data_IF_709185943890
#
_entry.id   IF_709185943890
#
_cell.length_a   1.000
_cell.length_b   1.000
_cell.length_c   1.000
_cell.angle_alpha   90.00
_cell.angle_beta   90.00
_cell.angle_gamma   90.00
#
_symmetry.space_group_name_H-M   'P 1'
#
loop_
_entity.id
_entity.type
_entity.pdbx_description
1 polymer ?
#
# COMPACT_ATOMS: atom_id res chain seq x y z
N UNK A 1 -23.89 -16.58 5.89
CA UNK A 1 -23.76 -15.23 6.11
C UNK A 1 -24.28 -14.29 6.59
N UNK A 2 -26.05 -13.80 6.81
CA UNK A 2 -26.44 -12.83 7.57
C UNK A 2 -25.95 -13.60 9.35
N UNK A 3 -25.78 -14.71 9.35
CA UNK A 3 -25.97 -14.86 10.94
C UNK A 3 -24.46 -14.63 11.19
N UNK A 4 -23.58 -14.80 10.56
CA UNK A 4 -22.08 -14.34 10.70
C UNK A 4 -21.85 -12.47 10.69
N UNK A 5 -22.58 -11.91 10.78
CA UNK A 5 -22.88 -10.44 9.96
C UNK A 5 -23.74 -10.38 11.38
N UNK A 6 -24.48 -10.95 11.70
CA UNK A 6 -25.38 -10.57 13.12
C UNK A 6 -24.69 -10.65 14.08
N UNK A 7 -23.66 -12.15 14.45
CA UNK A 7 -22.70 -12.07 16.00
C UNK A 7 -21.51 -10.98 15.43
N UNK A 8 -21.06 -10.54 14.56
CA UNK A 8 -19.99 -9.43 14.51
C UNK A 8 -20.91 -8.26 14.91
N UNK A 9 -22.35 -7.76 14.75
CA UNK A 9 -22.92 -6.94 14.82
C UNK A 9 -22.89 -6.75 16.30
N UNK A 10 -23.77 -8.04 16.83
CA UNK A 10 -23.74 -8.21 18.74
C UNK A 10 -22.77 -7.89 19.01
N UNK A 11 -21.37 -8.83 18.74
CA UNK A 11 -19.98 -8.13 19.49
C UNK A 11 -19.19 -6.93 19.86
N UNK A 12 -19.89 -6.50 18.25
CA UNK A 12 -18.84 -4.93 18.13
C UNK A 12 -19.66 -3.64 18.21
N UNK A 13 -20.98 -3.96 17.95
CA UNK A 13 -22.13 -3.25 18.02
C UNK A 13 -22.10 -2.27 16.62
N UNK A 14 -21.53 -2.51 15.72
CA UNK A 14 -21.16 -1.68 14.34
C UNK A 14 -21.49 -2.52 13.38
N UNK A 15 -22.39 -2.18 11.89
CA UNK A 15 -22.24 -2.91 10.76
C UNK A 15 -20.84 -2.85 10.37
N UNK A 16 -20.96 -4.59 9.91
CA UNK A 16 -19.50 -5.01 9.16
C UNK A 16 -19.54 -3.88 7.96
N UNK A 17 -18.21 -3.51 7.44
CA UNK A 17 -18.50 -2.66 6.55
C UNK A 17 -16.85 -3.47 5.71
N UNK A 18 -16.89 -3.53 4.32
CA UNK A 18 -15.80 -3.96 3.62
C UNK A 18 -15.55 -2.65 2.74
N UNK A 19 -15.30 -1.33 3.02
CA UNK A 19 -14.83 -0.57 2.89
C UNK A 19 -13.29 -0.19 2.24
N UNK A 20 -12.63 -0.90 3.40
CA UNK A 20 -11.24 -1.34 3.43
C UNK A 20 -11.00 -2.11 2.59
N UNK A 21 -11.41 -3.41 2.33
CA UNK A 21 -10.95 -4.21 1.48
C UNK A 21 -11.37 -3.85 -0.02
N UNK A 22 -12.65 -2.85 -0.20
CA UNK A 22 -12.79 -2.30 -1.24
C UNK A 22 -12.23 -1.38 -1.83
N UNK A 23 -11.36 -0.34 -0.97
CA UNK A 23 -10.36 0.64 -1.09
C UNK A 23 -8.84 0.21 -1.48
N UNK A 24 -8.64 -1.10 -1.01
CA UNK A 24 -7.29 -2.07 -1.38
C UNK A 24 -7.59 -2.59 -2.68
N UNK A 25 -8.45 -3.03 -2.81
CA UNK A 25 -8.45 -3.71 -3.90
C UNK A 25 -8.79 -3.06 -5.54
N UNK A 26 -9.31 -1.89 -5.47
CA UNK A 26 -9.87 -0.49 -6.69
C UNK A 26 -8.67 0.25 -7.22
N UNK A 27 -7.85 -0.71 -7.56
CA UNK A 27 -6.72 -0.14 -8.16
C UNK A 27 -5.93 -1.82 -8.49
N UNK A 28 -6.38 -2.87 -7.99
CA UNK A 28 -5.72 -3.81 -8.52
C UNK A 28 -5.98 -4.25 -10.18
N UNK A 29 -4.89 -4.08 -11.10
CA UNK A 29 -5.15 -4.45 -12.90
C UNK A 29 -6.16 -5.55 -13.14
N UNK A 30 -6.37 -6.31 -11.99
CA UNK A 30 -6.90 -7.69 -12.32
C UNK A 30 -8.47 -7.41 -12.65
N UNK A 31 -8.83 -6.61 -11.20
CA UNK A 31 -10.25 -6.24 -11.23
C UNK A 31 -11.30 -5.17 -12.17
N UNK A 32 -10.03 -4.28 -12.20
CA UNK A 32 -9.92 -3.18 -12.93
C UNK A 32 -10.36 -3.38 -14.33
N UNK A 33 -10.03 -4.66 -14.85
CA UNK A 33 -10.23 -4.93 -16.29
C UNK A 33 -11.57 -5.17 -16.94
N UNK A 34 -12.39 -6.01 -15.54
CA UNK A 34 -13.79 -6.08 -15.67
C UNK A 34 -14.41 -5.57 -15.64
N UNK A 35 -14.60 -4.39 -14.80
CA UNK A 35 -15.28 -3.27 -14.75
C UNK A 35 -15.41 -2.15 -16.28
N UNK A 36 -14.47 -1.85 -16.68
CA UNK A 36 -14.27 -1.15 -18.07
C UNK A 36 -15.07 -1.91 -19.45
N UNK A 37 -15.33 -3.78 -19.54
CA UNK A 37 -15.52 -4.50 -20.42
C UNK A 37 -17.24 -4.86 -20.50
N UNK A 38 -18.01 -3.95 -20.04
CA UNK A 38 -19.33 -4.44 -20.18
C UNK A 38 -20.57 -3.20 -20.47
N UNK A 39 -19.73 -2.39 -21.55
CA UNK A 39 -21.22 -2.06 -22.99
C UNK A 39 -20.41 -1.92 -24.04
N UNK A 40 -20.74 -3.48 -24.77
CA UNK A 40 -20.83 -3.57 -25.72
C UNK A 40 -21.81 -4.87 -25.95
N UNK A 41 -23.18 -4.84 -26.08
CA UNK A 41 -23.64 -5.59 -26.59
C UNK A 41 -23.67 -6.51 -27.64
N UNK A 42 -23.93 -7.64 -27.66
CA UNK A 42 -24.54 -8.85 -28.23
C UNK A 42 -24.57 -8.00 -30.05
N UNK A 43 -23.62 -8.74 -30.68
CA UNK A 43 -24.16 -9.28 -32.11
C UNK A 43 -22.72 -9.98 -32.65
N UNK A 44 -23.53 -10.87 -33.37
CA UNK A 44 -23.20 -11.95 -34.48
C UNK A 44 -22.76 -11.87 -36.02
N UNK A 45 -21.73 -12.16 -36.35
CA UNK A 45 -21.44 -12.26 -37.56
C UNK A 45 -20.57 -11.29 -38.68
N UNK A 46 -19.50 -11.19 -39.53
CA UNK A 46 -19.00 -11.52 -40.34
C UNK A 46 -18.98 -10.52 -41.54
N UNK A 47 -17.70 -9.91 -42.23
CA UNK A 47 -17.29 -9.64 -43.31
C UNK A 47 -17.74 -8.09 -43.79
N UNK A 48 -16.57 -7.49 -44.07
CA UNK A 48 -16.65 -5.69 -44.70
C UNK A 48 -15.19 -5.16 -45.06
N UNK A 49 -14.52 -5.17 -45.88
CA UNK A 49 -13.23 -4.26 -46.23
C UNK A 49 -14.11 -2.96 -46.62
N UNK A 50 -13.38 -1.95 -45.80
CA UNK A 50 -12.70 -0.39 -46.66
C UNK A 50 -12.21 0.98 -45.62
N UNK A 51 -11.47 1.58 -45.97
CA UNK A 51 -10.98 2.53 -45.43
C UNK A 51 -11.43 3.75 -45.15
N UNK A 52 -11.45 4.35 -44.10
CA UNK A 52 -10.92 6.03 -43.95
C UNK A 52 -11.13 6.29 -42.29
N UNK A 53 -10.07 6.80 -42.03
CA UNK A 53 -9.61 7.85 -41.09
C UNK A 53 -9.85 8.51 -39.90
N UNK A 54 -9.08 8.52 -38.80
CA UNK A 54 -9.66 10.18 -38.16
C UNK A 54 -8.44 9.60 -36.95
N UNK A 55 -7.62 10.05 -36.58
CA UNK A 55 -7.20 10.81 -35.28
C UNK A 55 -6.74 10.34 -34.03
N UNK A 56 -5.55 10.45 -33.69
CA UNK A 56 -5.21 10.65 -31.71
C UNK A 56 -5.17 9.23 -31.10
N UNK A 57 -3.26 9.35 -31.16
CA UNK A 57 -3.21 9.14 -29.00
C UNK A 57 -1.89 8.65 -29.48
N UNK A 58 -1.24 9.37 -28.70
CA UNK A 58 0.32 8.98 -28.81
C UNK A 58 0.48 7.15 -28.05
N UNK A 59 1.63 6.88 -29.00
CA UNK A 59 2.20 5.57 -28.53
C UNK A 59 2.81 5.63 -26.74
N UNK A 60 2.22 5.62 -25.81
CA UNK A 60 2.69 5.68 -24.68
C UNK A 60 3.61 4.14 -24.72
N UNK A 61 4.69 3.64 -24.85
CA UNK A 61 5.10 2.52 -24.23
C UNK A 61 4.82 1.64 -23.75
N UNK A 62 4.04 0.82 -24.03
CA UNK A 62 3.65 -0.47 -23.15
C UNK A 62 5.00 -0.84 -22.88
N UNK A 63 4.77 -1.52 -21.23
CA UNK A 63 6.35 -2.23 -20.42
C UNK A 63 6.01 -3.66 -21.19
N UNK A 64 7.41 -3.84 -22.04
CA UNK A 64 7.18 -5.69 -21.83
C UNK A 64 7.11 -6.39 -21.37
N UNK A 65 6.30 -7.12 -21.03
CA UNK A 65 6.44 -8.10 -20.15
C UNK A 65 4.99 -9.20 -19.94
N UNK A 66 4.45 -9.10 -20.88
CA UNK A 66 3.30 -9.78 -20.47
C UNK A 66 3.11 -11.23 -21.19
N UNK A 67 4.41 -12.25 -21.48
CA UNK A 67 4.54 -13.50 -21.93
C UNK A 67 5.66 -14.16 -21.21
N UNK A 68 5.71 -14.49 -20.06
CA UNK A 68 6.36 -15.57 -18.86
C UNK A 68 5.45 -15.76 -17.84
N UNK A 69 4.11 -16.15 -17.78
CA UNK A 69 3.45 -16.74 -16.88
C UNK A 69 3.01 -17.76 -16.69
N UNK A 70 3.29 -18.46 -17.67
CA UNK A 70 3.38 -20.20 -17.61
C UNK A 70 4.50 -21.04 -17.24
N UNK A 71 5.27 -20.58 -16.35
CA UNK A 71 6.31 -21.64 -15.59
C UNK A 71 5.60 -21.12 -13.88
N UNK A 72 4.40 -21.93 -13.64
CA UNK A 72 3.71 -22.58 -12.54
C UNK A 72 5.25 -23.16 -12.19
N UNK A 73 5.40 -22.66 -10.41
CA UNK A 73 5.70 -23.74 -9.60
C UNK A 73 7.22 -23.20 -8.47
N UNK A 74 7.77 -22.34 -8.63
CA UNK A 74 8.68 -22.36 -7.50
C UNK A 74 8.79 -21.04 -7.05
N UNK A 75 7.79 -20.33 -6.08
CA UNK A 75 7.79 -18.63 -6.12
C UNK A 75 8.89 -19.04 -4.49
N UNK A 76 9.26 -18.39 -4.18
CA UNK A 76 11.03 -18.78 -3.20
C UNK A 76 9.88 -18.04 -2.07
N UNK A 77 9.67 -18.63 -0.94
CA UNK A 77 9.65 -18.26 0.42
C UNK A 77 10.49 -17.16 0.74
N UNK A 78 11.36 -16.61 -0.06
CA UNK A 78 12.53 -15.27 -0.09
C UNK A 78 12.09 -13.96 0.36
N UNK A 79 10.93 -13.97 -0.77
CA UNK A 79 10.23 -12.22 -0.84
C UNK A 79 9.89 -11.54 0.86
N UNK A 80 8.90 -12.42 1.32
CA UNK A 80 8.25 -11.98 2.52
C UNK A 80 9.15 -11.70 3.48
N UNK A 81 10.70 -12.08 3.74
CA UNK A 81 11.60 -12.18 5.09
C UNK A 81 12.12 -10.78 4.61
N UNK A 82 12.69 -10.46 3.15
CA UNK A 82 13.35 -9.29 2.65
C UNK A 82 12.43 -8.15 3.13
N UNK A 83 11.09 -8.00 3.25
CA UNK A 83 9.86 -7.11 3.43
C UNK A 83 9.55 -7.09 4.46
N UNK A 84 9.58 -7.81 5.38
CA UNK A 84 9.55 -7.35 7.47
C UNK A 84 11.17 -7.41 7.41
N UNK A 85 12.25 -7.51 7.04
CA UNK A 85 13.89 -6.75 7.29
C UNK A 85 13.55 -5.22 7.07
N UNK A 86 13.28 -5.29 5.45
CA UNK A 86 13.16 -3.59 5.80
C UNK A 86 12.24 -2.85 6.19
N UNK A 87 10.86 -3.37 6.79
CA UNK A 87 10.05 -3.04 7.29
C UNK A 87 10.41 -2.22 8.90
N UNK A 88 11.32 -3.76 9.48
CA UNK A 88 12.09 -3.70 10.52
C UNK A 88 13.25 -2.39 10.49
N UNK A 89 13.57 -2.14 9.67
CA UNK A 89 15.16 -1.16 9.58
C UNK A 89 14.62 0.24 9.27
N UNK A 90 12.85 0.24 8.94
CA UNK A 90 12.76 1.77 8.61
C UNK A 90 11.76 1.84 10.05
N UNK A 91 11.51 1.07 11.18
CA UNK A 91 10.89 1.29 11.61
C UNK A 91 11.99 1.91 13.11
N UNK A 92 13.08 1.36 12.70
CA UNK A 92 14.49 1.74 13.42
C UNK A 92 14.91 2.80 13.32
N UNK A 93 14.80 3.43 12.24
CA UNK A 93 15.81 4.66 11.65
C UNK A 93 14.77 5.52 11.94
N UNK A 94 13.56 5.30 12.24
CA UNK A 94 11.77 6.17 12.50
C UNK A 94 12.20 6.46 14.18
N UNK A 95 12.39 5.28 14.53
CA UNK A 95 12.96 5.84 16.31
C UNK A 95 13.72 6.72 16.26
N UNK A 96 15.28 6.05 15.60
CA UNK A 96 15.88 7.28 15.81
C UNK A 96 16.05 8.72 15.61
N UNK A 97 15.43 8.73 14.00
CA UNK A 97 15.01 10.01 13.71
C UNK A 97 13.97 10.81 14.75
N UNK A 98 12.87 10.09 15.44
CA UNK A 98 12.38 10.90 16.83
C UNK A 98 12.78 10.72 17.90
N UNK A 99 13.74 10.33 18.28
CA UNK A 99 14.57 10.47 19.25
C UNK A 99 15.49 11.84 19.37
N UNK A 100 16.02 11.57 17.89
CA UNK A 100 17.17 13.31 17.94
C UNK A 100 15.82 14.44 17.11
N UNK A 101 14.79 14.24 17.09
CA UNK A 101 14.15 15.53 17.62
C UNK A 101 13.63 15.73 18.69
N UNK A 102 13.37 14.45 19.70
CA UNK A 102 13.04 15.27 20.79
C UNK A 102 14.13 15.94 21.69
N UNK A 103 15.75 15.52 21.24
CA UNK A 103 16.76 15.76 21.91
C UNK A 103 16.74 17.22 21.12
N UNK A 104 16.85 17.31 19.82
CA UNK A 104 16.40 19.10 19.24
C UNK A 104 15.15 19.72 20.31
N UNK A 105 14.37 19.44 20.33
CA UNK A 105 13.27 19.89 21.17
C UNK A 105 13.43 20.31 22.52
N UNK A 106 14.72 19.67 23.21
CA UNK A 106 14.90 19.66 24.59
C UNK A 106 16.32 21.00 24.50
N UNK A 107 16.89 20.67 23.43
CA UNK A 107 17.97 21.91 23.05
C UNK A 107 17.45 23.10 23.05
N UNK A 108 16.55 23.12 22.35
CA UNK A 108 15.40 24.70 22.39
C UNK A 108 14.83 25.29 23.66
N UNK A 109 14.35 24.12 24.61
CA UNK A 109 13.62 24.99 25.79
C UNK A 109 15.06 25.71 26.03
N UNK A 110 14.36 27.60 26.01
CA UNK A 110 15.19 28.23 27.14
C UNK A 110 14.93 28.49 28.24
N UNK A 111 13.58 27.73 28.80
CA UNK A 111 13.69 27.16 30.20
C UNK A 111 14.72 26.63 31.43
N UNK A 112 15.29 26.79 32.23
CA UNK A 112 15.72 25.90 33.07
C UNK A 112 15.33 24.40 32.93
N UNK A 113 15.91 23.13 32.34
CA UNK A 113 15.05 21.99 32.47
C UNK A 113 14.85 21.31 33.63
N UNK A 114 14.11 20.34 33.76
CA UNK A 114 13.84 19.75 35.22
C UNK A 114 14.90 18.73 35.33
N UNK A 115 15.00 18.26 36.59
CA UNK A 115 16.37 16.74 36.60
C UNK A 115 15.74 15.88 35.93
N UNK A 116 14.62 15.54 35.39
CA UNK A 116 13.94 14.74 34.55
C UNK A 116 14.05 14.95 33.07
N UNK A 117 13.92 15.92 32.95
CA UNK A 117 14.85 16.24 31.54
C UNK A 117 16.32 16.24 31.38
N UNK A 118 16.66 16.74 32.43
CA UNK A 118 18.28 16.12 32.25
C UNK A 118 18.50 15.27 32.25
N UNK A 119 17.85 14.27 33.12
CA UNK A 119 18.00 12.74 32.95
C UNK A 119 17.90 11.73 31.53
N UNK A 120 16.91 12.25 31.38
CA UNK A 120 16.33 11.93 29.61
C UNK A 120 17.14 12.55 28.84
N UNK A 121 17.69 13.74 28.72
CA UNK A 121 18.90 14.40 27.86
C UNK A 121 20.14 13.80 27.72
N UNK A 122 20.43 13.38 28.97
CA UNK A 122 21.59 12.66 29.16
C UNK A 122 21.71 11.39 28.50
N UNK A 123 21.02 10.42 28.86
CA UNK A 123 20.37 8.82 28.23
C UNK A 123 20.57 9.12 26.93
N UNK A 124 19.41 9.75 26.06
CA UNK A 124 19.51 9.90 24.96
C UNK A 124 20.81 10.64 23.89
N UNK A 125 21.48 11.20 24.98
CA UNK A 125 22.93 11.48 24.06
C UNK A 125 23.62 10.36 24.02
N UNK A 126 23.81 9.63 25.51
CA UNK A 126 24.44 8.51 25.36
C UNK A 126 23.96 7.18 24.56
N UNK A 127 22.87 7.05 24.60
CA UNK A 127 21.90 6.35 23.33
C UNK A 127 22.85 6.47 21.43
N UNK A 128 23.07 7.78 21.72
CA UNK A 128 23.42 8.21 19.75
C UNK A 128 25.08 7.94 19.83
N UNK A 129 25.67 8.25 20.99
CA UNK A 129 27.51 7.66 20.71
C UNK A 129 27.62 6.87 20.87
#
# INVERSE_FOLDING_TARGET
MKAALDIFFNDKGFKFNLEHAWRELRHDVKWCSTYLGKDSGKDKRKTGDSDAQGSVTEPQERPIGVKAAKAAGKRKKIGKEEELGQLKELMETKRQISNQSLLASLFTKTEPLTEMELALKMKLMSEML
#
